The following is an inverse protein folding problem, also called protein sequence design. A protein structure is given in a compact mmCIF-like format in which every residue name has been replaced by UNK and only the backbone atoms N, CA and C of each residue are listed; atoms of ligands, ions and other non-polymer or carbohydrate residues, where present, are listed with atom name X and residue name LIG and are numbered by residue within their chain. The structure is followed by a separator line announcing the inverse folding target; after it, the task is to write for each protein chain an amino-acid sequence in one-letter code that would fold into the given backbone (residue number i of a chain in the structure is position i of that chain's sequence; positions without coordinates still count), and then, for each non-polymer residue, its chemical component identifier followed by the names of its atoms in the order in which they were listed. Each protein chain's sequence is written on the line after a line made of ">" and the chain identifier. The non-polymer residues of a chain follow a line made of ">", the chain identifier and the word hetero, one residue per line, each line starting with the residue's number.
data_IF_477868758791
#
_entry.id   IF_477868758791
#
_cell.length_a   1.000
_cell.length_b   1.000
_cell.length_c   1.000
_cell.angle_alpha   90.00
_cell.angle_beta   90.00
_cell.angle_gamma   90.00
#
_symmetry.space_group_name_H-M   'P 1'
#
loop_
_entity.id
_entity.type
_entity.pdbx_description
1 polymer ?
#
# COMPACT_ATOMS: atom_id res chain seq x y z
N UNK A 1 -2.86 -14.35 -14.79
CA UNK A 1 -3.41 -13.10 -14.60
C UNK A 1 -3.61 -12.44 -13.47
N UNK A 2 -2.68 -11.55 -12.72
CA UNK A 2 -2.68 -11.07 -11.26
C UNK A 2 -2.59 -9.40 -11.38
N UNK A 3 -3.53 -8.65 -11.85
CA UNK A 3 -3.33 -7.20 -11.99
C UNK A 3 -3.02 -6.66 -10.10
N UNK A 4 -1.99 -6.77 -9.80
CA UNK A 4 -2.01 -6.74 -8.30
C UNK A 4 -0.97 -6.00 -7.12
N UNK A 5 -1.26 -4.70 -8.20
CA UNK A 5 0.25 -4.27 -7.35
C UNK A 5 -0.25 -2.49 -6.69
N UNK A 6 -0.91 -1.88 -7.21
CA UNK A 6 -1.66 -0.63 -7.08
C UNK A 6 -3.38 -1.16 -6.41
N UNK A 7 -3.63 -2.16 -6.83
CA UNK A 7 -5.34 -3.03 -6.76
C UNK A 7 -4.81 -3.28 -5.42
N UNK A 8 -4.57 -4.29 -4.60
CA UNK A 8 -4.09 -5.37 -4.36
C UNK A 8 -4.51 -4.98 -2.63
N UNK A 9 -4.37 -4.18 -2.34
CA UNK A 9 -4.63 -3.21 -1.17
C UNK A 9 -6.00 -2.45 -1.45
N UNK A 10 -6.72 -2.98 -2.60
CA UNK A 10 -8.17 -2.25 -3.16
C UNK A 10 -9.04 -3.41 -3.16
N UNK A 11 -9.12 -4.70 -2.96
CA UNK A 11 -9.92 -5.59 -2.86
C UNK A 11 -11.51 -5.28 -2.78
N UNK A 12 -12.24 -3.84 -2.84
CA UNK A 12 -12.80 -3.52 -3.45
C UNK A 12 -13.49 -3.15 -4.93
N UNK A 13 -12.25 -2.95 -5.68
CA UNK A 13 -11.93 -3.11 -7.16
C UNK A 13 -12.11 -4.36 -7.69
N UNK A 14 -11.69 -5.52 -7.13
CA UNK A 14 -11.85 -6.76 -8.08
C UNK A 14 -12.33 -8.35 -7.09
N UNK A 15 -13.05 -7.84 -5.56
CA UNK A 15 -14.18 -8.85 -5.08
C UNK A 15 -15.33 -7.80 -5.04
N UNK A 16 -15.99 -7.51 -6.15
CA UNK A 16 -17.29 -7.32 -5.81
C UNK A 16 -17.62 -8.83 -6.37
N UNK A 17 -18.62 -8.87 -5.17
CA UNK A 17 -19.94 -9.95 -5.15
C UNK A 17 -20.69 -9.45 -5.93
N UNK A 18 -21.04 -9.15 -7.35
CA UNK A 18 -21.48 -8.50 -8.21
C UNK A 18 -23.18 -8.75 -8.38
N UNK A 19 -23.42 -9.65 -6.99
CA UNK A 19 -25.16 -9.78 -6.75
C UNK A 19 -25.36 -8.91 -6.03
N UNK A 20 -24.93 -8.08 -5.84
CA UNK A 20 -25.80 -6.36 -4.46
C UNK A 20 -25.70 -5.42 -5.34
N UNK A 21 -25.03 -4.84 -6.10
CA UNK A 21 -24.81 -3.55 -7.12
C UNK A 21 -26.06 -4.19 -7.98
N UNK A 22 -27.38 -4.15 -8.09
CA UNK A 22 -28.29 -4.38 -8.93
C UNK A 22 -29.19 -4.00 -8.11
N UNK A 23 -29.09 -2.74 -6.89
CA UNK A 23 -30.70 -2.29 -6.25
C UNK A 23 -30.50 -0.79 -6.62
N UNK A 24 -30.79 0.16 -6.97
CA UNK A 24 -31.14 1.01 -6.81
C UNK A 24 -31.15 2.48 -7.13
N UNK A 25 -31.04 3.42 -8.94
CA UNK A 25 -30.75 4.60 -9.31
C UNK A 25 -31.32 4.81 -9.93
N UNK A 26 -32.67 5.40 -8.83
CA UNK A 26 -33.74 6.10 -9.64
C UNK A 26 -34.90 6.64 -8.76
N UNK A 27 -34.52 8.28 -8.62
CA UNK A 27 -35.21 8.73 -7.86
C UNK A 27 -34.55 10.57 -8.03
N UNK A 28 -34.96 11.07 -8.72
CA UNK A 28 -34.46 12.29 -9.15
C UNK A 28 -35.30 13.76 -8.42
N UNK A 29 -34.66 14.37 -7.63
CA UNK A 29 -35.48 15.77 -6.74
C UNK A 29 -34.12 16.77 -7.41
N UNK A 30 -35.22 18.24 -7.39
CA UNK A 30 -34.40 18.79 -8.07
C UNK A 30 -33.97 20.12 -7.28
N UNK A 31 -32.62 20.72 -7.88
CA UNK A 31 -31.24 21.66 -8.03
C UNK A 31 -31.98 23.18 -7.15
N UNK A 32 -31.36 23.35 -5.97
CA UNK A 32 -31.24 24.64 -5.05
C UNK A 32 -29.81 24.86 -5.48
N UNK A 33 -29.79 25.86 -6.54
CA UNK A 33 -28.12 26.56 -6.30
C UNK A 33 -27.82 27.52 -5.47
N UNK A 34 -27.07 27.13 -4.89
CA UNK A 34 -26.57 28.09 -3.93
C UNK A 34 -25.16 28.29 -4.70
N UNK A 35 -24.36 29.10 -5.12
CA UNK A 35 -22.97 29.82 -6.07
C UNK A 35 -22.15 29.85 -4.35
N UNK A 36 -21.76 28.54 -4.21
CA UNK A 36 -20.08 28.79 -3.17
C UNK A 36 -18.95 28.58 -3.94
N UNK A 37 -18.11 29.40 -3.63
CA UNK A 37 -16.80 28.98 -4.56
C UNK A 37 -16.33 27.64 -4.28
N UNK A 38 -17.03 27.23 -5.95
CA UNK A 38 -16.52 25.92 -6.39
C UNK A 38 -15.48 25.34 -5.87
N UNK A 39 -14.76 24.80 -4.73
CA UNK A 39 -14.03 23.74 -4.54
C UNK A 39 -14.28 22.85 -5.51
N UNK A 40 -13.69 22.56 -6.80
CA UNK A 40 -13.63 21.43 -7.41
C UNK A 40 -13.35 20.12 -7.12
N UNK A 41 -14.57 19.89 -6.04
CA UNK A 41 -14.54 18.15 -5.50
C UNK A 41 -14.43 17.30 -6.50
N UNK A 42 -12.77 16.49 -7.08
CA UNK A 42 -12.65 15.69 -7.94
C UNK A 42 -14.36 15.08 -7.94
N UNK A 43 -14.68 14.32 -8.58
CA UNK A 43 -16.06 13.56 -9.15
C UNK A 43 -15.92 12.49 -8.56
N UNK A 44 -16.98 11.64 -8.22
CA UNK A 44 -16.76 10.17 -7.68
C UNK A 44 -16.11 9.03 -8.91
N UNK A 45 -15.68 8.23 -8.95
CA UNK A 45 -15.16 7.40 -9.63
C UNK A 45 -16.69 6.76 -10.40
N UNK A 46 -16.59 7.11 -12.09
CA UNK A 46 -17.21 5.89 -12.37
C UNK A 46 -16.75 4.87 -13.20
N UNK A 47 -17.19 3.70 -13.28
CA UNK A 47 -17.19 2.26 -14.08
C UNK A 47 -16.30 2.62 -14.78
N UNK A 48 -16.08 3.63 -15.74
CA UNK A 48 -14.99 3.76 -16.80
C UNK A 48 -13.96 4.48 -16.16
N UNK A 49 -13.68 5.25 -15.12
CA UNK A 49 -12.81 5.30 -14.68
C UNK A 49 -11.52 3.93 -13.81
N UNK A 50 -12.62 3.12 -13.31
CA UNK A 50 -12.15 1.69 -12.75
C UNK A 50 -11.65 1.20 -13.95
N UNK A 51 -12.18 1.32 -15.51
CA UNK A 51 -11.36 0.91 -16.60
C UNK A 51 -10.49 1.12 -16.90
N UNK A 52 -10.03 2.47 -17.03
CA UNK A 52 -8.83 3.42 -17.80
C UNK A 52 -7.67 2.93 -16.12
N UNK A 53 -8.05 2.64 -14.77
CA UNK A 53 -7.25 2.15 -14.26
C UNK A 53 -6.56 1.04 -14.19
N UNK A 54 -7.49 0.31 -14.87
CA UNK A 54 -6.79 -1.20 -15.41
C UNK A 54 -5.63 -0.87 -16.76
N UNK A 55 -6.78 -0.48 -18.15
CA UNK A 55 -5.71 0.32 -19.02
C UNK A 55 -4.26 0.83 -18.85
N UNK A 56 -4.48 1.38 -17.81
CA UNK A 56 -3.00 2.54 -17.21
C UNK A 56 -1.99 1.30 -16.99
N UNK A 57 -2.47 0.07 -16.34
CA UNK A 57 -1.48 -0.74 -15.50
C UNK A 57 -1.22 -2.00 -16.50
N UNK A 58 -1.85 -2.27 -17.61
CA UNK A 58 -2.05 -3.28 -19.00
C UNK A 58 -0.82 -2.11 -19.69
N UNK A 59 -0.94 -0.97 -19.56
CA UNK A 59 0.73 -0.47 -20.79
C UNK A 59 1.61 -1.19 -21.03
N UNK A 60 2.21 -1.16 -21.73
CA UNK A 60 3.62 -1.97 -22.19
C UNK A 60 4.79 -1.29 -21.58
N UNK A 61 5.48 -2.09 -20.67
CA UNK A 61 6.56 -0.92 -20.23
C UNK A 61 7.76 -0.52 -21.54
N UNK A 62 7.97 0.50 -21.36
CA UNK A 62 9.29 0.66 -22.46
C UNK A 62 10.36 -0.13 -22.35
N UNK A 63 10.44 -0.40 -23.36
CA UNK A 63 11.54 -1.95 -23.87
C UNK A 63 13.10 -0.54 -23.20
N UNK A 64 13.25 0.24 -23.34
CA UNK A 64 14.53 0.50 -22.82
C UNK A 64 14.38 0.33 -20.89
N UNK A 65 13.53 0.48 -20.63
CA UNK A 65 13.13 0.01 -19.12
C UNK A 65 13.82 -1.40 -19.22
N UNK A 66 13.18 -2.21 -19.85
CA UNK A 66 12.73 -3.53 -19.36
C UNK A 66 13.97 -4.43 -19.93
N UNK A 67 14.59 -3.54 -20.90
CA UNK A 67 17.05 -3.90 -21.47
C UNK A 67 17.51 -3.61 -20.13
N UNK A 68 17.14 -2.19 -19.42
CA UNK A 68 18.03 -1.73 -18.37
C UNK A 68 18.30 -2.92 -17.49
N UNK A 69 16.52 -3.72 -17.03
CA UNK A 69 16.46 -4.59 -16.04
C UNK A 69 16.89 -5.88 -16.68
N UNK A 70 16.97 -6.01 -17.84
CA UNK A 70 17.07 -7.75 -18.41
C UNK A 70 16.04 -8.45 -17.86
N UNK A 71 15.05 -7.90 -18.28
CA UNK A 71 13.71 -8.49 -18.46
C UNK A 71 12.84 -8.40 -19.69
N UNK A 72 12.05 -9.30 -19.39
CA UNK A 72 11.36 -9.68 -21.07
C UNK A 72 10.15 -9.02 -21.19
N UNK A 73 9.93 -8.14 -22.01
CA UNK A 73 8.82 -7.09 -22.30
C UNK A 73 7.51 -7.93 -21.54
N UNK A 74 7.25 -6.75 -21.28
CA UNK A 74 6.32 -6.78 -19.84
C UNK A 74 5.28 -5.59 -19.57
N UNK A 75 4.05 -5.98 -19.01
CA UNK A 75 3.82 -4.69 -18.46
C UNK A 75 4.04 -4.08 -17.64
N UNK A 76 3.48 -2.74 -17.31
CA UNK A 76 4.06 -2.08 -16.30
C UNK A 76 3.45 -2.84 -14.95
N UNK A 77 2.03 -3.47 -14.69
CA UNK A 77 1.79 -3.86 -13.79
C UNK A 77 2.63 -4.89 -13.54
N UNK A 78 3.67 -6.07 -14.31
CA UNK A 78 4.24 -6.96 -14.44
C UNK A 78 5.53 -5.95 -13.37
N UNK A 79 6.28 -5.02 -14.25
CA UNK A 79 7.29 -4.09 -13.87
C UNK A 79 7.40 -4.13 -12.44
N UNK A 80 6.07 -3.78 -11.87
CA UNK A 80 6.03 -3.26 -10.81
C UNK A 80 6.18 -4.39 -9.49
N UNK A 81 5.82 -5.24 -9.60
CA UNK A 81 5.86 -6.81 -8.88
C UNK A 81 6.83 -7.37 -8.47
N UNK A 82 7.86 -6.31 -7.47
CA UNK A 82 8.90 -7.15 -7.20
C UNK A 82 8.64 -8.13 -6.12
N UNK A 83 9.50 -8.70 -6.22
CA UNK A 83 10.12 -9.84 -5.16
C UNK A 83 10.97 -9.99 -4.30
N UNK A 84 11.87 -9.33 -4.66
CA UNK A 84 13.03 -8.78 -3.89
C UNK A 84 13.65 -7.47 -3.57
N UNK A 85 14.39 -7.52 -2.72
CA UNK A 85 14.92 -5.75 -2.77
C UNK A 85 15.45 -5.53 -3.92
N UNK A 86 16.28 -6.82 -4.18
CA UNK A 86 17.41 -6.33 -5.10
C UNK A 86 16.95 -5.84 -6.42
N UNK A 87 15.00 -6.66 -6.81
CA UNK A 87 14.83 -5.71 -8.22
C UNK A 87 14.36 -4.91 -7.93
N UNK A 88 13.79 -3.97 -6.45
CA UNK A 88 13.84 -2.95 -6.14
C UNK A 88 14.17 -2.12 -6.89
N UNK A 89 15.37 -2.20 -5.87
CA UNK A 89 16.91 -1.26 -6.18
C UNK A 89 17.35 -1.34 -7.41
N UNK A 90 17.15 -2.17 -8.22
CA UNK A 90 17.51 -1.87 -9.90
C UNK A 90 16.65 -0.83 -10.73
N UNK A 91 15.44 -1.47 -10.26
CA UNK A 91 14.35 -0.48 -11.08
C UNK A 91 14.52 0.82 -10.81
N UNK A 92 15.07 1.09 -9.67
CA UNK A 92 14.80 2.42 -8.78
C UNK A 92 16.83 3.36 -9.15
N UNK A 93 17.44 2.50 -9.68
CA UNK A 93 18.54 2.92 -10.11
C UNK A 93 18.60 3.08 -11.54
N UNK A 94 16.97 2.51 -12.77
CA UNK A 94 17.37 2.61 -13.78
C UNK A 94 16.82 3.78 -13.93
N UNK A 95 16.83 4.77 -15.04
CA UNK A 95 16.05 6.45 -15.14
C UNK A 95 14.95 5.87 -15.43
N UNK A 96 15.03 5.54 -16.94
CA UNK A 96 14.12 4.81 -18.00
C UNK A 96 12.82 4.31 -17.46
N UNK A 97 13.53 3.60 -16.36
CA UNK A 97 12.33 2.44 -15.32
C UNK A 97 11.26 3.88 -14.62
N UNK A 98 11.92 4.30 -13.96
CA UNK A 98 11.51 5.56 -13.01
C UNK A 98 10.58 6.35 -14.34
N UNK A 99 11.44 6.85 -14.92
CA UNK A 99 10.51 8.16 -16.15
C UNK A 99 9.31 7.21 -16.80
N UNK A 100 9.29 5.87 -17.24
CA UNK A 100 8.04 5.01 -17.60
C UNK A 100 6.83 5.14 -16.50
N UNK A 101 7.29 4.48 -15.14
CA UNK A 101 6.04 4.37 -14.39
C UNK A 101 5.66 6.10 -14.35
N UNK A 102 5.93 7.13 -14.26
CA UNK A 102 5.53 8.52 -14.23
C UNK A 102 4.69 8.79 -15.33
N UNK A 103 5.50 8.13 -16.65
CA UNK A 103 4.98 8.98 -17.68
C UNK A 103 3.79 7.91 -17.97
N UNK A 104 3.25 7.12 -17.36
CA UNK A 104 2.24 6.02 -17.28
C UNK A 104 1.06 6.33 -16.04
N UNK A 105 1.63 6.43 -14.71
CA UNK A 105 0.97 6.83 -14.38
C UNK A 105 -0.06 8.68 -14.11
N UNK A 106 0.67 8.96 -14.67
CA UNK A 106 0.37 10.76 -14.92
C UNK A 106 -0.82 10.61 -16.03
N UNK A 107 -1.45 9.29 -16.44
CA UNK A 107 -2.68 9.19 -16.90
C UNK A 107 -3.73 8.63 -16.05
N UNK A 108 -3.71 8.83 -14.69
CA UNK A 108 -4.76 7.80 -13.74
C UNK A 108 -5.79 9.02 -14.04
N UNK A 109 -7.05 8.34 -13.67
CA UNK A 109 -8.22 9.32 -13.99
C UNK A 109 -8.05 10.09 -12.67
N UNK A 110 -8.53 11.61 -12.70
CA UNK A 110 -8.88 12.20 -11.39
C UNK A 110 -10.46 12.24 -11.42
N UNK A 111 -10.16 11.12 -10.05
CA UNK A 111 -11.36 10.85 -9.65
C UNK A 111 -11.14 10.20 -7.74
N UNK A 112 -12.73 10.65 -7.26
CA UNK A 112 -12.31 9.74 -6.50
C UNK A 112 -13.61 8.70 -5.81
N UNK A 113 -12.69 7.62 -4.97
CA UNK A 113 -13.40 6.68 -4.84
C UNK A 113 -14.29 6.53 -3.84
N UNK A 114 -15.27 5.50 -3.30
CA UNK A 114 -15.93 6.19 -1.93
C UNK A 114 -15.19 6.14 -0.70
N UNK A 115 -14.20 5.51 -0.27
CA UNK A 115 -13.10 5.43 0.53
C UNK A 115 -12.61 7.20 0.75
N UNK A 116 -12.98 7.89 -0.23
CA UNK A 116 -11.95 9.12 -0.17
C UNK A 116 -10.57 9.24 -1.04
N UNK A 117 -10.29 8.16 -1.74
CA UNK A 117 -9.28 8.10 -2.27
C UNK A 117 -9.03 8.87 -3.26
N UNK A 118 -8.42 9.88 -3.86
CA UNK A 118 -7.91 10.32 -5.36
C UNK A 118 -7.05 9.76 -6.04
N UNK A 119 -7.24 8.79 -6.68
CA UNK A 119 -6.99 7.89 -7.50
C UNK A 119 -5.46 8.62 -8.11
N UNK A 120 -5.68 9.60 -8.98
CA UNK A 120 -4.90 11.01 -9.55
C UNK A 120 -3.43 11.26 -8.82
N UNK A 121 -4.06 11.44 -7.82
CA UNK A 121 -3.24 12.19 -6.52
C UNK A 121 -2.65 10.93 -5.74
N UNK A 122 -2.96 9.87 -5.55
CA UNK A 122 -2.29 8.57 -4.92
C UNK A 122 -1.37 8.38 -6.12
N UNK A 123 -1.58 8.13 -7.00
CA UNK A 123 -0.64 7.79 -8.12
C UNK A 123 0.76 8.34 -9.26
N UNK A 124 -0.13 10.05 -9.06
CA UNK A 124 1.21 10.76 -9.68
C UNK A 124 2.64 11.07 -8.73
N UNK A 125 2.63 10.25 -7.75
CA UNK A 125 3.89 9.78 -6.91
C UNK A 125 4.48 8.74 -6.58
N UNK A 126 4.06 7.63 -7.44
CA UNK A 126 3.97 6.60 -7.48
C UNK A 126 5.56 6.16 -7.35
N UNK A 127 6.23 6.45 -8.70
CA UNK A 127 8.07 6.46 -8.62
C UNK A 127 8.77 6.61 -7.36
N UNK A 128 8.33 8.01 -6.76
CA UNK A 128 8.75 8.34 -5.89
C UNK A 128 8.64 8.13 -4.65
N UNK A 129 7.41 7.07 -4.31
CA UNK A 129 7.01 5.90 -3.37
C UNK A 129 7.92 5.10 -3.14
N UNK A 130 7.78 4.43 -4.21
CA UNK A 130 8.59 3.24 -4.60
C UNK A 130 9.69 3.10 -4.47
N UNK A 131 10.43 4.24 -5.03
CA UNK A 131 11.92 4.39 -4.70
C UNK A 131 12.52 4.81 -2.98
N UNK A 132 11.46 4.94 -2.53
CA UNK A 132 11.64 6.22 -1.24
C UNK A 132 12.38 7.49 -1.26
N UNK A 133 11.68 8.48 -2.48
CA UNK A 133 12.39 9.47 -2.76
C UNK A 133 11.43 10.90 -2.78
N UNK A 134 10.15 10.24 -1.85
CA UNK A 134 8.92 11.29 -1.77
C UNK A 134 9.62 12.48 -0.68
N UNK A 135 9.50 13.43 -0.89
CA UNK A 135 9.49 14.73 -0.18
C UNK A 135 8.49 14.15 1.39
N UNK A 136 9.36 14.34 1.89
CA UNK A 136 8.25 14.69 3.55
C UNK A 136 7.19 15.93 3.91
N UNK A 137 6.99 16.68 3.02
CA UNK A 137 6.79 17.92 2.59
C UNK A 137 5.18 17.27 2.17
N UNK A 138 5.15 16.00 1.13
CA UNK A 138 3.71 15.54 0.98
C UNK A 138 3.44 14.54 1.57
N UNK A 139 4.17 14.20 2.81
CA UNK A 139 3.34 13.74 4.09
C UNK A 139 2.54 14.25 4.88
N UNK A 140 1.70 14.03 5.23
CA UNK A 140 0.84 14.59 6.66
C UNK A 140 1.44 14.01 7.90
N UNK A 141 1.46 15.11 9.26
CA UNK A 141 2.27 14.25 9.95
C UNK A 141 2.23 15.29 10.80
N UNK A 142 0.84 16.01 10.97
CA UNK A 142 0.38 16.86 11.72
C UNK A 142 -1.01 15.80 12.92
N UNK A 143 -1.26 14.44 12.74
CA UNK A 143 -1.99 13.74 13.21
C UNK A 143 -3.69 13.35 12.47
N UNK A 144 -3.95 14.47 11.66
CA UNK A 144 -4.84 15.12 10.89
C UNK A 144 -5.30 13.23 9.77
N UNK A 145 -6.15 13.38 9.28
CA UNK A 145 -6.37 12.38 8.66
C UNK A 145 -5.80 12.54 6.83
N UNK A 146 -5.51 10.88 6.53
CA UNK A 146 -4.21 10.39 5.62
C UNK A 146 -4.70 11.38 4.15
N UNK A 147 -3.83 11.67 3.68
CA UNK A 147 -4.02 12.10 2.20
C UNK A 147 -3.70 10.89 1.35
N UNK A 148 -4.31 10.93 -0.01
CA UNK A 148 -3.99 9.94 -1.01
C UNK A 148 -2.50 9.37 -1.42
N UNK A 149 -2.07 10.66 -0.78
CA UNK A 149 -0.39 10.31 -0.88
C UNK A 149 -0.12 9.44 0.38
N UNK A 150 -0.50 9.52 1.13
CA UNK A 150 -0.03 9.16 2.35
C UNK A 150 -0.43 7.72 2.47
N UNK A 151 -1.73 7.44 1.96
CA UNK A 151 -2.35 6.11 1.88
C UNK A 151 -1.71 5.28 1.05
N UNK A 152 -1.57 5.72 0.08
CA UNK A 152 -0.22 5.20 -1.53
C UNK A 152 0.84 4.81 0.02
N UNK A 153 1.59 5.33 0.36
CA UNK A 153 2.94 5.51 0.88
C UNK A 153 2.67 4.41 2.00
N UNK A 154 1.63 4.73 3.02
CA UNK A 154 1.06 3.35 3.66
C UNK A 154 1.12 1.67 3.16
N UNK A 155 0.04 1.42 2.26
CA UNK A 155 0.00 0.34 1.55
C UNK A 155 1.45 -0.23 0.63
N UNK A 156 2.28 0.84 0.52
CA UNK A 156 3.22 0.27 -0.10
C UNK A 156 4.29 0.21 0.83
N UNK A 157 4.24 0.68 1.70
CA UNK A 157 5.40 0.29 3.22
C UNK A 157 5.04 -1.23 3.65
N UNK A 158 3.67 -1.36 3.74
CA UNK A 158 3.19 -2.20 4.65
C UNK A 158 3.18 -3.83 3.75
N UNK A 159 2.45 -3.27 2.64
CA UNK A 159 2.11 -4.60 1.85
C UNK A 159 2.84 -4.82 1.01
N UNK A 160 3.76 -4.63 0.38
CA UNK A 160 4.51 -4.56 -0.72
C UNK A 160 5.92 -4.01 -0.82
N UNK A 161 6.38 -3.41 -0.13
CA UNK A 161 8.00 -3.04 0.48
C UNK A 161 8.68 -4.47 0.30
N UNK A 162 9.02 -5.12 -0.54
CA UNK A 162 10.42 -6.37 -0.36
C UNK A 162 11.48 -5.99 1.11
N UNK A 163 10.84 -7.34 1.45
CA UNK A 163 11.89 -7.28 3.11
C UNK A 163 13.29 -7.57 2.41
N UNK A 164 14.11 -6.98 2.86
CA UNK A 164 15.71 -7.75 2.51
C UNK A 164 15.91 -9.03 2.37
N UNK A 165 16.49 -9.83 1.65
CA UNK A 165 17.06 -11.30 1.97
C UNK A 165 17.59 -11.69 2.82
N UNK A 166 18.85 -11.10 3.44
CA UNK A 166 19.31 -11.03 4.87
C UNK A 166 18.26 -11.05 6.00
N UNK A 167 16.89 -10.57 5.75
CA UNK A 167 16.03 -10.98 6.85
C UNK A 167 15.04 -11.84 6.54
N UNK A 168 14.99 -12.30 5.17
CA UNK A 168 13.99 -13.40 5.00
C UNK A 168 14.74 -14.94 5.06
N UNK A 169 16.15 -14.80 4.54
CA UNK A 169 16.81 -15.95 4.74
C UNK A 169 17.03 -16.50 6.42
N UNK A 170 16.86 -15.52 7.69
CA UNK A 170 16.81 -15.60 9.03
C UNK A 170 15.41 -16.69 9.27
N UNK A 171 14.35 -15.86 8.80
CA UNK A 171 12.91 -16.32 8.34
C UNK A 171 12.51 -16.90 8.24
N UNK A 172 13.41 -18.33 7.19
CA UNK A 172 12.54 -19.20 6.42
C UNK A 172 12.42 -19.30 5.05
N UNK A 173 12.31 -17.55 4.47
CA UNK A 173 11.58 -17.59 3.53
C UNK A 173 10.06 -17.04 2.82
N UNK A 174 9.48 -17.08 3.94
CA UNK A 174 8.25 -17.31 3.98
C UNK A 174 7.28 -15.52 3.90
N UNK A 175 8.15 -14.51 4.40
CA UNK A 175 7.24 -13.58 4.66
C UNK A 175 7.73 -12.31 3.86
N UNK A 176 7.42 -12.52 2.96
CA UNK A 176 7.80 -11.06 1.76
C UNK A 176 7.49 -9.89 1.89
N UNK A 177 6.83 -8.92 2.94
CA UNK A 177 6.28 -7.99 3.44
C UNK A 177 6.49 -7.73 4.81
N UNK A 178 6.01 -6.18 5.43
CA UNK A 178 6.26 -5.93 6.70
C UNK A 178 4.79 -6.40 7.60
N UNK A 179 3.73 -6.37 6.51
CA UNK A 179 2.63 -7.10 7.19
C UNK A 179 3.03 -8.61 7.38
N UNK A 180 3.71 -9.31 6.89
CA UNK A 180 4.07 -10.43 6.73
C UNK A 180 4.59 -11.11 8.34
N UNK A 181 5.52 -9.88 8.45
CA UNK A 181 6.73 -10.18 9.63
C UNK A 181 6.55 -9.66 11.05
N UNK A 182 6.16 -8.55 11.07
CA UNK A 182 5.07 -8.00 11.89
C UNK A 182 3.91 -8.65 12.89
N UNK A 183 3.10 -9.62 12.11
CA UNK A 183 1.97 -10.64 13.04
C UNK A 183 3.00 -12.05 13.68
N UNK A 184 4.20 -12.28 12.67
CA UNK A 184 4.63 -13.55 12.68
C UNK A 184 4.98 -14.16 14.50
N UNK A 185 4.44 -15.21 14.54
CA UNK A 185 4.91 -16.61 15.54
C UNK A 185 6.60 -16.67 15.57
N UNK A 186 6.93 -15.43 14.41
CA UNK A 186 8.66 -15.84 14.22
C UNK A 186 9.50 -14.23 15.25
N UNK A 187 8.51 -13.80 16.31
CA UNK A 187 8.68 -12.38 16.73
C UNK A 187 10.17 -12.22 17.52
N UNK A 188 10.64 -13.50 17.72
CA UNK A 188 12.13 -13.40 18.53
C UNK A 188 13.06 -13.70 17.72
N UNK A 189 12.81 -14.09 15.98
CA UNK A 189 13.56 -14.41 15.52
C UNK A 189 14.22 -12.69 14.29
N UNK A 190 12.46 -12.28 13.88
CA UNK A 190 12.35 -11.35 13.85
C UNK A 190 13.31 -9.68 14.56
N UNK A 191 13.22 -10.05 15.59
CA UNK A 191 13.86 -8.62 16.72
C UNK A 191 15.52 -9.63 17.04
N UNK A 192 15.48 -10.64 16.68
CA UNK A 192 16.84 -11.15 17.10
C UNK A 192 18.02 -10.67 15.57
N UNK A 193 17.34 -10.51 14.45
CA UNK A 193 18.14 -10.49 13.26
C UNK A 193 17.91 -9.10 13.02
N UNK A 194 19.59 -8.37 13.15
CA UNK A 194 19.84 -7.14 12.84
C UNK A 194 19.19 -6.61 11.30
N UNK A 195 19.30 -7.11 10.39
CA UNK A 195 18.52 -7.35 8.81
C UNK A 195 17.00 -6.59 9.05
N UNK A 196 16.40 -7.36 9.96
CA UNK A 196 15.06 -7.20 9.75
C UNK A 196 14.43 -5.88 11.12
N UNK A 197 15.50 -5.87 11.83
CA UNK A 197 14.86 -4.62 12.68
C UNK A 197 15.86 -3.58 11.98
N UNK A 198 16.72 -3.36 11.18
CA UNK A 198 16.72 -2.02 10.15
C UNK A 198 15.81 -1.86 9.17
N UNK A 199 15.13 -2.65 8.96
CA UNK A 199 13.94 -2.92 7.62
C UNK A 199 12.69 -2.28 8.26
N UNK A 200 12.34 -2.74 10.14
CA UNK A 200 11.27 -1.97 9.85
C UNK A 200 11.48 -0.50 10.66
N UNK A 201 12.72 -0.43 11.27
CA UNK A 201 12.93 0.71 11.82
C UNK A 201 12.78 1.71 10.45
N UNK A 202 13.63 1.62 9.35
CA UNK A 202 13.60 2.67 8.50
C UNK A 202 12.41 2.81 7.71
N UNK A 203 11.36 1.59 7.50
CA UNK A 203 10.19 1.46 7.14
C UNK A 203 9.29 2.56 7.90
N UNK A 204 9.95 2.50 9.35
CA UNK A 204 8.68 3.01 10.85
C UNK A 204 9.07 4.69 10.31
N UNK A 205 9.99 4.78 10.25
CA UNK A 205 10.68 6.48 9.56
C UNK A 205 10.08 7.03 8.55
N UNK A 206 9.77 6.26 7.39
CA UNK A 206 8.98 6.72 6.57
C UNK A 206 7.53 6.95 6.35
N UNK A 207 6.91 6.34 7.40
CA UNK A 207 5.46 6.45 7.80
C UNK A 207 5.28 7.57 8.18
N UNK A 208 3.61 8.66 7.71
CA UNK A 208 3.04 9.57 7.97
C UNK A 208 2.36 9.82 9.44
N UNK A 209 2.32 10.64 10.27
CA UNK A 209 1.54 10.81 11.50
C UNK A 209 0.35 11.44 10.82
N UNK A 210 -0.63 10.60 10.11
CA UNK A 210 -1.96 10.38 10.12
C UNK A 210 -2.81 9.83 10.11
N UNK A 211 -4.37 9.33 10.38
CA UNK A 211 -5.20 8.41 10.52
C UNK A 211 -6.17 8.09 9.67
N UNK A 212 -5.85 7.05 9.41
CA UNK A 212 -6.68 6.53 7.92
C UNK A 212 -8.12 6.28 8.18
N UNK A 213 -8.98 5.84 7.28
CA UNK A 213 -10.27 6.14 7.07
C UNK A 213 -11.14 5.19 8.18
N UNK A 214 -10.33 4.40 8.43
CA UNK A 214 -10.93 3.18 9.23
C UNK A 214 -10.39 3.39 11.02
N UNK A 215 -9.93 4.67 11.43
CA UNK A 215 -9.44 5.41 12.53
C UNK A 215 -7.89 5.01 13.14
N UNK A 216 -7.41 4.08 11.90
CA UNK A 216 -6.26 3.94 12.48
C UNK A 216 -4.76 4.73 12.65
N UNK A 217 -3.89 4.35 12.76
CA UNK A 217 -2.47 5.30 12.79
C UNK A 217 -1.45 4.15 12.15
N UNK A 218 -0.85 4.29 11.48
CA UNK A 218 0.36 3.47 11.06
C UNK A 218 1.25 3.54 12.02
N UNK A 219 1.69 4.30 12.38
CA UNK A 219 2.95 4.74 12.71
C UNK A 219 2.63 3.76 14.60
N UNK A 220 1.71 4.68 14.92
CA UNK A 220 0.98 3.70 16.46
C UNK A 220 1.07 2.10 16.33
N UNK A 221 0.32 1.93 15.11
CA UNK A 221 0.15 0.37 14.83
C UNK A 221 1.68 -0.30 14.85
N UNK A 222 2.75 0.19 14.01
CA UNK A 222 3.91 -0.13 14.16
C UNK A 222 4.57 -0.01 15.30
N UNK A 223 4.66 0.90 15.77
CA UNK A 223 5.34 0.99 17.26
C UNK A 223 4.82 -0.27 18.53
N UNK A 224 3.13 -0.09 18.50
CA UNK A 224 2.62 -1.43 19.40
C UNK A 224 3.33 -2.76 19.06
N UNK A 225 3.52 -3.32 17.36
CA UNK A 225 3.81 -4.14 16.86
C UNK A 225 5.05 -4.26 17.49
N UNK A 226 6.01 -3.70 17.07
CA UNK A 226 7.20 -3.62 17.34
C UNK A 226 7.70 -3.72 19.09
N UNK A 227 7.03 -3.47 20.12
CA UNK A 227 6.91 -3.47 21.45
C UNK A 227 6.62 -4.78 22.12
N UNK A 228 4.91 -5.42 21.05
CA UNK A 228 5.09 -6.19 21.41
C UNK A 228 5.60 -7.86 21.03
N UNK A 229 6.42 -7.54 19.79
CA UNK A 229 7.49 -8.47 19.05
C UNK A 229 9.30 -8.24 19.61
N UNK A 230 9.28 -6.99 19.97
CA UNK A 230 10.91 -7.06 20.53
C UNK A 230 11.04 -7.13 21.95
N UNK A 231 9.87 -7.26 23.02
CA UNK A 231 10.02 -6.32 24.53
C UNK A 231 9.19 -7.18 25.09
N UNK A 232 8.18 -8.30 24.76
CA UNK A 232 7.78 -9.91 25.52
C UNK A 232 9.32 -10.46 25.86
N UNK A 233 9.60 -10.57 27.20
CA UNK A 233 9.95 -11.58 27.32
C UNK A 233 10.08 -12.99 27.61
N UNK A 234 10.32 -14.33 26.72
CA UNK A 234 10.26 -15.11 26.91
C UNK A 234 9.35 -16.21 27.95
N UNK A 235 10.32 -15.90 29.23
CA UNK A 235 10.17 -16.51 30.70
C UNK A 235 8.68 -16.10 31.09
N UNK A 236 7.33 -15.09 30.37
CA UNK A 236 6.22 -15.36 31.13
C UNK A 236 4.82 -15.97 30.40
N UNK A 237 5.65 -16.91 29.59
CA UNK A 237 4.78 -17.58 28.00
C UNK A 237 4.03 -18.88 29.26
N UNK A 238 5.07 -19.38 29.94
CA UNK A 238 4.18 -20.62 30.63
C UNK A 238 3.03 -20.53 31.30
N UNK A 239 2.44 -18.97 31.94
CA UNK A 239 1.35 -18.57 32.70
C UNK A 239 0.66 -18.01 32.36
N UNK A 240 0.45 -17.35 31.05
CA UNK A 240 -0.76 -16.37 30.68
C UNK A 240 -1.60 -17.17 29.69
N UNK A 241 -2.91 -17.30 30.26
CA UNK A 241 -3.80 -17.72 29.57
C UNK A 241 -3.96 -17.11 28.48
N UNK A 242 -4.58 -17.63 27.19
CA UNK A 242 -4.25 -17.10 25.98
C UNK A 242 -5.43 -15.73 25.73
N UNK A 243 -4.75 -14.48 25.51
CA UNK A 243 -4.49 -13.32 25.19
C UNK A 243 -5.60 -13.66 23.73
N UNK A 244 -6.54 -13.73 23.79
CA UNK A 244 -7.71 -13.75 22.36
C UNK A 244 -8.05 -12.71 22.38
N UNK A 245 -8.04 -11.57 22.52
CA UNK A 245 -8.09 -10.11 22.29
C UNK A 245 -7.46 -9.31 21.41
N UNK A 246 -5.96 -9.24 21.41
CA UNK A 246 -5.12 -8.64 20.67
C UNK A 246 -5.22 -9.18 19.63
N UNK A 247 -5.03 -10.47 19.09
CA UNK A 247 -4.98 -11.61 18.15
C UNK A 247 -6.31 -11.29 16.89
N UNK A 248 -7.08 -10.45 17.81
CA UNK A 248 -8.84 -10.61 17.04
C UNK A 248 -8.32 -9.31 16.54
N UNK A 249 -8.15 -8.22 16.94
CA UNK A 249 -7.94 -6.62 16.16
C UNK A 249 -6.84 -7.21 15.09
N UNK A 250 -5.71 -7.63 15.66
CA UNK A 250 -4.76 -7.89 14.27
C UNK A 250 -5.19 -8.46 12.80
N UNK A 251 -5.83 -9.52 13.65
CA UNK A 251 -6.37 -10.22 12.53
C UNK A 251 -7.87 -9.68 11.46
N UNK A 252 -8.51 -8.65 12.33
CA UNK A 252 -9.64 -8.14 11.51
C UNK A 252 -8.60 -7.01 10.63
N UNK A 253 -7.69 -6.54 11.24
CA UNK A 253 -6.17 -5.66 10.40
C UNK A 253 -6.33 -6.56 8.87
N UNK A 254 -6.05 -7.89 9.65
CA UNK A 254 -5.30 -8.91 8.38
C UNK A 254 -6.38 -9.08 7.31
N UNK A 255 -7.92 -9.18 7.80
CA UNK A 255 -8.95 -9.36 6.93
C UNK A 255 -9.13 -8.17 5.94
N UNK A 256 -9.21 -6.95 6.67
CA UNK A 256 -9.08 -5.69 6.26
C UNK A 256 -8.57 -5.64 5.05
N UNK A 257 -7.07 -5.92 5.63
CA UNK A 257 -6.04 -5.44 4.43
C UNK A 257 -5.95 -6.65 3.14
N UNK A 258 -6.59 -8.14 3.40
CA UNK A 258 -6.77 -8.69 2.32
C UNK A 258 -8.63 -8.75 1.56
N UNK A 259 -9.44 -8.28 2.39
CA UNK A 259 -10.37 -7.66 1.81
C UNK A 259 -11.04 -6.23 1.04
N UNK A 260 -9.80 -5.24 2.00
CA UNK A 260 -9.73 -3.74 1.49
C UNK A 260 -8.42 -3.51 0.56
#
# INVERSE_FOLDING_TARGET
>A
MRLCVVLRDYPFLFRADWSHIWKGVDDATPLVLLVLPSLVAAAPCSTQDMFAVVGVAMQPAWANCTDALGQPVSTLSELVQFKTSGQLTQLCAAPTCVANIDDVYKNMPNCVTPDGLNLHDATERTSQIICGTLPASLTTNDGSACSSVDRTLVSFLMGQKPVPSACLEALGGNATTLTAILPSTHANRVCSVPACTAFIKATYKQLPQCILPDGSKPKELIEAALTTVCHTNPQSVAHQRPVFLSVTVLLALLQWLALA
#
